data_IF_423977839770
#
_entry.id   IF_423977839770
#
_cell.length_a   1.000
_cell.length_b   1.000
_cell.length_c   1.000
_cell.angle_alpha   90.00
_cell.angle_beta   90.00
_cell.angle_gamma   90.00
#
_symmetry.space_group_name_H-M   'P 1'
#
loop_
_entity.id
_entity.type
_entity.pdbx_description
1 polymer ?
#
# COMPACT_ATOMS: atom_id res chain seq x y z
N UNK A 1 -4.05 9.70 20.32
CA UNK A 1 -3.71 9.29 18.75
C UNK A 1 -3.62 8.40 18.17
N UNK A 2 -3.49 7.97 16.83
CA UNK A 2 -3.60 6.88 16.15
C UNK A 2 -1.95 6.30 15.76
N UNK A 3 -1.77 5.12 15.84
CA UNK A 3 -0.97 4.12 15.63
C UNK A 3 -1.05 3.54 14.73
N UNK A 4 -0.18 4.51 13.40
CA UNK A 4 -0.23 3.55 11.84
C UNK A 4 1.04 3.44 11.51
N UNK A 5 1.13 1.72 10.99
CA UNK A 5 2.36 0.95 9.83
C UNK A 5 2.27 1.66 8.68
N UNK A 6 3.44 1.94 8.42
CA UNK A 6 3.55 2.31 6.85
C UNK A 6 4.99 1.52 6.43
N UNK A 7 4.05 0.98 5.37
CA UNK A 7 5.50 -0.03 4.65
C UNK A 7 6.35 0.97 3.53
N UNK A 8 7.60 0.24 3.61
CA UNK A 8 8.14 0.96 2.63
C UNK A 8 8.43 2.59 2.52
N UNK A 9 8.69 3.09 4.09
CA UNK A 9 8.85 4.37 4.99
C UNK A 9 10.23 5.37 4.66
N UNK A 10 11.34 4.34 3.51
CA UNK A 10 12.21 5.25 3.77
C UNK A 10 12.46 6.33 2.66
N UNK A 11 11.93 6.45 1.79
CA UNK A 11 11.65 7.65 0.25
C UNK A 11 10.15 7.67 -0.39
N UNK A 12 10.01 8.75 -1.05
CA UNK A 12 9.19 9.00 -1.88
C UNK A 12 7.59 8.96 -1.28
N UNK A 13 6.68 8.82 -1.73
CA UNK A 13 5.63 8.54 -0.90
C UNK A 13 5.30 7.91 0.37
N UNK A 14 5.84 7.22 0.88
CA UNK A 14 6.07 6.26 2.37
C UNK A 14 6.87 7.43 3.21
N UNK A 15 7.63 8.27 2.73
CA UNK A 15 8.70 9.18 3.63
C UNK A 15 7.46 9.92 4.23
N UNK A 16 6.56 10.72 2.84
CA UNK A 16 5.65 11.37 2.65
C UNK A 16 4.59 11.49 4.12
N UNK A 17 4.18 10.34 3.51
CA UNK A 17 3.37 9.18 4.81
C UNK A 17 3.73 9.92 5.96
N UNK A 18 4.78 9.88 6.33
CA UNK A 18 5.46 9.44 7.79
C UNK A 18 5.46 10.57 8.20
N UNK A 19 6.02 12.09 7.10
CA UNK A 19 5.67 13.15 7.14
C UNK A 19 4.36 13.52 7.97
N UNK A 20 3.77 13.58 7.09
CA UNK A 20 2.03 14.27 6.90
C UNK A 20 1.32 13.42 8.10
N UNK A 21 1.77 12.46 8.75
CA UNK A 21 1.05 11.50 9.74
C UNK A 21 1.58 12.17 10.88
N UNK A 22 2.91 12.27 11.10
CA UNK A 22 3.29 13.13 12.40
C UNK A 22 3.27 14.59 12.34
N UNK A 23 3.05 15.34 11.56
CA UNK A 23 2.33 16.50 11.75
C UNK A 23 1.26 16.54 11.90
N UNK A 24 -0.18 15.71 11.78
CA UNK A 24 -1.17 15.48 12.20
C UNK A 24 -1.32 14.91 13.35
N UNK A 25 -0.20 15.14 14.10
CA UNK A 25 -0.01 14.34 15.82
C UNK A 25 -0.21 13.11 15.87
N UNK A 26 -0.61 11.95 15.32
CA UNK A 26 0.12 10.88 14.59
C UNK A 26 0.83 10.17 15.08
N UNK A 27 0.91 8.97 15.80
CA UNK A 27 2.27 8.10 16.17
C UNK A 27 2.64 7.06 14.41
N UNK A 28 3.13 7.53 13.64
CA UNK A 28 3.79 6.60 12.31
C UNK A 28 4.89 5.78 12.64
N UNK A 29 4.66 4.58 12.57
CA UNK A 29 5.63 3.50 12.41
C UNK A 29 5.89 2.72 11.09
N UNK A 30 7.48 3.41 10.57
CA UNK A 30 7.91 2.79 9.27
C UNK A 30 8.87 2.08 9.34
N UNK A 31 8.61 1.25 7.76
CA UNK A 31 9.26 0.28 7.92
C UNK A 31 10.15 -0.15 6.44
N UNK A 32 11.26 -0.58 6.68
CA UNK A 32 12.81 -0.36 5.78
C UNK A 32 13.00 -1.77 5.37
N UNK A 33 14.09 -2.16 4.48
CA UNK A 33 14.55 -3.56 4.23
C UNK A 33 15.01 -4.15 5.78
N UNK A 34 15.81 -3.48 5.89
CA UNK A 34 16.88 -3.61 7.10
C UNK A 34 16.93 -2.36 8.33
N UNK A 35 15.76 -2.03 8.77
CA UNK A 35 15.53 -1.38 10.00
C UNK A 35 15.88 0.09 10.25
N UNK A 36 16.21 0.57 9.01
CA UNK A 36 17.26 1.87 9.18
C UNK A 36 16.17 2.98 9.97
N UNK A 37 17.28 4.24 10.47
CA UNK A 37 16.34 5.56 11.09
C UNK A 37 15.23 4.99 11.63
N UNK A 38 15.29 4.47 12.66
CA UNK A 38 14.25 3.95 13.67
C UNK A 38 12.90 3.22 13.33
N UNK A 39 13.09 2.52 11.87
CA UNK A 39 11.84 1.66 11.35
C UNK A 39 12.00 0.04 11.74
N UNK A 40 10.91 -0.18 11.38
CA UNK A 40 10.98 -1.87 11.63
C UNK A 40 11.71 -2.49 10.23
N UNK A 41 12.59 -3.63 10.69
CA UNK A 41 13.11 -4.00 9.27
C UNK A 41 11.90 -4.84 8.69
N UNK A 42 11.72 -5.03 7.42
CA UNK A 42 10.70 -5.91 7.19
C UNK A 42 10.90 -6.07 5.04
N UNK A 43 10.97 -7.11 4.97
CA UNK A 43 11.67 -8.04 3.65
C UNK A 43 9.69 -7.91 3.23
N UNK A 44 9.52 -8.07 2.18
CA UNK A 44 8.58 -8.57 1.62
C UNK A 44 8.67 -9.34 0.58
N UNK A 45 9.92 -9.71 0.13
CA UNK A 45 10.38 -11.36 -1.15
C UNK A 45 10.05 -12.41 -0.52
N UNK A 46 9.40 -12.84 0.99
CA UNK A 46 9.12 -14.04 1.73
C UNK A 46 7.90 -13.45 2.47
N UNK A 47 6.43 -13.55 1.63
CA UNK A 47 5.32 -13.42 2.27
C UNK A 47 5.56 -14.49 3.57
N UNK A 48 5.65 -15.53 3.63
CA UNK A 48 5.70 -16.21 4.61
C UNK A 48 6.32 -15.76 6.21
N UNK A 49 7.46 -15.36 5.71
CA UNK A 49 8.09 -14.45 6.27
C UNK A 49 7.63 -13.44 7.36
N UNK A 50 7.07 -12.74 7.17
CA UNK A 50 6.12 -11.55 7.29
C UNK A 50 5.51 -11.04 8.84
N UNK A 51 4.75 -12.76 9.00
CA UNK A 51 4.08 -12.88 10.22
C UNK A 51 5.51 -12.74 11.35
N UNK A 52 6.52 -13.34 11.11
CA UNK A 52 7.76 -13.28 12.18
C UNK A 52 8.34 -12.02 12.34
N UNK A 53 8.46 -11.02 11.43
CA UNK A 53 9.21 -9.98 10.96
C UNK A 53 8.20 -8.92 12.12
N UNK A 54 6.68 -9.14 12.26
CA UNK A 54 5.83 -8.08 12.63
C UNK A 54 5.48 -8.73 14.13
N UNK A 55 6.02 -9.39 14.36
CA UNK A 55 5.62 -10.19 15.56
C UNK A 55 5.72 -9.08 17.04
N UNK A 56 6.88 -8.44 17.34
CA UNK A 56 6.72 -7.67 18.08
C UNK A 56 5.99 -5.75 17.76
N UNK A 57 4.74 -5.99 16.86
CA UNK A 57 5.20 -4.53 16.31
C UNK A 57 3.60 -4.01 17.67
N UNK A 58 3.55 -4.28 18.69
CA UNK A 58 2.24 -3.34 19.44
C UNK A 58 0.85 -2.91 18.70
N UNK A 59 0.22 -2.75 19.59
CA UNK A 59 -1.16 -2.29 18.95
C UNK A 59 -1.19 -1.25 18.04
N UNK A 60 -2.19 -1.51 17.22
CA UNK A 60 -2.34 -0.75 16.17
C UNK A 60 -3.84 0.29 15.95
N UNK A 61 -3.87 1.23 15.36
CA UNK A 61 -5.14 1.69 14.70
C UNK A 61 -5.37 1.73 13.22
N UNK A 62 -3.83 1.82 12.40
CA UNK A 62 -4.16 1.62 10.74
C UNK A 62 -2.69 1.27 10.33
N UNK A 63 -3.26 0.18 9.46
CA UNK A 63 -1.98 0.11 8.22
C UNK A 63 -2.11 0.81 7.16
N UNK A 64 -1.15 1.13 6.35
CA UNK A 64 -1.20 1.74 4.89
C UNK A 64 0.18 0.86 4.18
N UNK A 65 -0.44 -0.01 3.18
CA UNK A 65 0.20 -0.62 2.83
C UNK A 65 0.77 -0.01 1.34
N UNK A 66 2.00 0.44 1.44
CA UNK A 66 2.85 1.40 0.98
C UNK A 66 3.94 0.75 -0.08
N UNK A 67 4.32 0.49 0.60
CA UNK A 67 5.32 -0.34 0.01
C UNK A 67 5.21 -0.91 -1.44
N UNK A 68 6.04 -1.09 -2.34
CA UNK A 68 5.84 -1.21 -3.91
C UNK A 68 7.54 -1.20 -5.07
N UNK A 69 7.29 -2.08 -6.00
CA UNK A 69 8.09 -1.45 -6.95
C UNK A 69 7.87 -1.73 -8.37
N UNK A 70 8.36 -1.22 -9.44
CA UNK A 70 8.63 -1.13 -10.58
C UNK A 70 9.36 -1.83 -11.56
N UNK A 71 9.58 -3.38 -11.36
CA UNK A 71 10.42 -3.77 -12.23
C UNK A 71 9.66 -4.98 -12.63
N UNK A 72 10.33 -6.25 -13.59
CA UNK A 72 11.31 -5.64 -13.96
C UNK A 72 11.55 -4.76 -14.86
N UNK A 73 13.13 -4.42 -15.27
CA UNK A 73 13.28 -3.36 -16.68
C UNK A 73 12.50 -3.51 -17.89
N UNK A 74 12.80 -5.22 -18.45
CA UNK A 74 12.58 -5.51 -19.27
C UNK A 74 11.04 -6.09 -18.54
N UNK A 75 9.76 -5.65 -19.60
CA UNK A 75 8.56 -5.96 -18.49
C UNK A 75 7.11 -5.55 -20.00
N UNK A 76 7.91 -5.71 -21.10
CA UNK A 76 7.15 -5.55 -22.11
C UNK A 76 6.46 -6.88 -22.70
N UNK A 77 5.31 -6.91 -23.22
CA UNK A 77 4.50 -8.66 -23.80
C UNK A 77 5.55 -8.86 -24.91
N UNK A 78 6.48 -8.48 -25.38
CA UNK A 78 7.67 -9.67 -26.50
C UNK A 78 8.55 -9.39 -25.76
N UNK A 79 8.87 -8.84 -24.73
CA UNK A 79 10.18 -8.95 -23.99
C UNK A 79 10.27 -8.63 -22.20
N UNK A 80 10.04 -9.82 -21.69
CA UNK A 80 9.57 -10.08 -20.67
C UNK A 80 11.02 -10.97 -19.83
N UNK A 81 11.15 -10.19 -18.53
CA UNK A 81 12.01 -10.73 -17.59
C UNK A 81 10.80 -11.83 -16.56
N UNK A 82 10.64 -13.07 -16.81
CA UNK A 82 9.84 -13.33 -16.28
C UNK A 82 9.64 -13.68 -14.45
N UNK A 83 10.94 -13.76 -14.12
CA UNK A 83 11.20 -14.18 -12.64
C UNK A 83 11.49 -12.91 -12.23
N UNK A 84 11.93 -11.62 -12.91
CA UNK A 84 11.42 -10.06 -12.34
C UNK A 84 9.98 -10.04 -12.20
N UNK A 85 8.94 -10.20 -13.28
CA UNK A 85 7.47 -10.53 -13.12
C UNK A 85 7.11 -11.02 -12.21
N UNK A 86 7.28 -12.25 -11.66
CA UNK A 86 6.94 -13.18 -10.40
C UNK A 86 7.43 -12.42 -9.17
N UNK A 87 8.70 -11.74 -9.61
CA UNK A 87 8.81 -11.26 -7.78
C UNK A 87 8.20 -9.72 -7.93
N UNK A 88 7.58 -9.09 -8.75
CA UNK A 88 6.95 -7.81 -8.98
C UNK A 88 5.36 -8.22 -8.08
N UNK A 89 4.95 -9.85 -8.29
CA UNK A 89 3.81 -10.28 -8.01
C UNK A 89 4.03 -10.28 -6.79
N UNK A 90 4.91 -10.62 -5.88
CA UNK A 90 5.30 -11.07 -4.81
C UNK A 90 4.96 -9.87 -3.77
N UNK A 91 6.29 -8.83 -4.23
CA UNK A 91 6.22 -7.51 -3.27
C UNK A 91 4.74 -6.75 -3.53
N UNK A 92 4.23 -6.48 -4.28
CA UNK A 92 3.12 -5.98 -5.34
C UNK A 92 1.63 -6.29 -4.78
N UNK A 93 1.82 -7.55 -4.94
CA UNK A 93 0.63 -8.14 -4.44
C UNK A 93 0.41 -9.19 -3.26
N UNK A 94 1.07 -10.24 -3.24
CA UNK A 94 0.58 -10.90 -2.22
C UNK A 94 1.67 -10.81 -0.63
N UNK A 95 2.75 -10.34 -0.59
CA UNK A 95 2.94 -9.09 0.58
C UNK A 95 2.32 -8.48 1.08
N UNK A 96 1.20 -7.53 0.58
CA UNK A 96 0.01 -6.37 0.84
C UNK A 96 -1.24 -6.94 1.68
N UNK A 97 -0.89 -8.85 1.28
CA UNK A 97 -2.23 -9.89 1.95
C UNK A 97 -1.61 -9.68 3.12
N UNK A 98 -0.34 -10.43 3.39
CA UNK A 98 0.65 -11.13 4.18
C UNK A 98 0.41 -10.25 4.91
N UNK A 99 0.85 -8.86 4.92
CA UNK A 99 1.31 -7.61 6.25
C UNK A 99 -0.09 -7.47 6.89
N UNK A 100 -1.46 -7.46 6.29
CA UNK A 100 -2.62 -7.56 6.97
C UNK A 100 -2.92 -8.60 8.09
N UNK A 101 -2.80 -9.80 7.20
CA UNK A 101 -2.81 -10.71 7.80
C UNK A 101 -1.74 -11.11 9.40
N UNK A 102 -0.57 -10.88 9.08
CA UNK A 102 0.30 -10.60 10.18
C UNK A 102 -0.18 -9.17 11.33
N UNK A 103 -0.66 -8.17 11.36
CA UNK A 103 -0.71 -7.29 11.73
C UNK A 103 -2.50 -7.44 12.38
N UNK A 104 -3.13 -8.09 11.75
CA UNK A 104 -4.75 -8.16 12.25
C UNK A 104 -5.02 -8.42 14.03
N UNK A 105 -4.19 -9.11 14.71
CA UNK A 105 -4.56 -9.15 15.95
C UNK A 105 -4.36 -7.72 16.32
N UNK A 106 -3.33 -6.88 16.05
CA UNK A 106 -3.29 -5.36 16.63
C UNK A 106 -3.86 -4.78 16.28
N UNK A 107 -4.40 -4.63 14.93
CA UNK A 107 -5.75 -3.98 14.11
C UNK A 107 -7.07 -3.96 15.30
N UNK A 108 -7.01 -5.39 15.34
CA UNK A 108 -8.79 -6.01 15.77
C UNK A 108 -8.67 -5.44 17.98
N UNK A 109 -7.24 -4.94 18.08
CA UNK A 109 -7.52 -4.10 19.56
C UNK A 109 -7.61 -2.72 19.73
N UNK A 110 -7.58 -2.04 18.20
CA UNK A 110 -8.64 -0.53 17.90
C UNK A 110 -9.58 -0.59 17.99
N UNK A 111 -10.31 0.58 18.75
CA UNK A 111 -11.65 0.75 18.42
C UNK A 111 -11.84 1.47 17.18
N UNK A 112 -11.03 1.80 16.25
CA UNK A 112 -11.49 2.68 15.15
C UNK A 112 -10.40 2.30 13.72
N UNK A 113 -10.07 0.75 13.76
CA UNK A 113 -8.90 0.40 13.26
C UNK A 113 -9.36 0.09 11.55
N UNK A 114 -8.52 0.18 10.66
CA UNK A 114 -8.40 0.77 9.28
C UNK A 114 -7.21 0.00 8.32
N UNK A 115 -7.56 0.02 7.36
CA UNK A 115 -6.42 -0.41 6.22
C UNK A 115 -6.62 0.25 4.78
N UNK A 116 -5.81 0.40 4.49
CA UNK A 116 -4.97 1.12 3.09
C UNK A 116 -4.54 0.65 2.37
N UNK A 117 -4.56 0.51 1.16
CA UNK A 117 -3.28 0.05 0.45
C UNK A 117 -3.23 0.94 -0.94
N UNK A 118 -2.33 0.94 -1.52
CA UNK A 118 -1.52 1.78 -2.21
C UNK A 118 -1.61 1.15 -3.41
N UNK A 119 -2.44 1.49 -4.00
CA UNK A 119 -2.52 0.53 -5.90
C UNK A 119 -1.98 1.73 -6.92
N UNK A 120 -2.78 1.75 -7.92
CA UNK A 120 -2.33 2.73 -9.51
C UNK A 120 -3.65 2.85 -10.09
N UNK A 121 -3.65 3.98 -10.73
CA UNK A 121 -4.82 3.48 -12.19
C UNK A 121 -4.26 2.44 -13.46
N UNK A 122 -3.01 2.48 -12.95
CA UNK A 122 -2.56 1.49 -14.49
C UNK A 122 -3.11 0.05 -13.56
N UNK A 123 -3.62 -0.15 -12.71
CA UNK A 123 -4.43 -1.18 -12.34
C UNK A 123 -5.80 -1.43 -13.08
N UNK A 124 -6.55 -0.57 -13.57
CA UNK A 124 -7.84 -0.71 -14.08
C UNK A 124 -7.06 -1.42 -15.81
N UNK A 125 -8.52 -2.39 -15.86
CA UNK A 125 -8.38 -3.02 -16.90
C UNK A 125 -8.70 -1.86 -18.46
N UNK A 126 -9.03 -1.04 -18.32
CA UNK A 126 -9.18 0.11 -19.36
C UNK A 126 -8.14 0.88 -19.72
N UNK A 127 -6.58 0.77 -19.03
CA UNK A 127 -5.56 1.37 -19.29
C UNK A 127 -4.54 0.44 -19.96
N UNK A 128 -5.00 0.34 -21.55
CA UNK A 128 -4.22 0.50 -22.86
C UNK A 128 -3.28 0.70 -22.90
N UNK A 129 -1.91 0.14 -22.50
CA UNK A 129 -0.30 0.31 -22.83
C UNK A 129 0.18 -1.02 -22.74
N UNK A 130 1.26 -0.84 -23.65
CA UNK A 130 2.23 -2.41 -23.79
C UNK A 130 3.46 -2.17 -22.71
N UNK A 131 3.74 -0.93 -22.02
CA UNK A 131 4.62 -0.26 -20.93
C UNK A 131 4.28 -1.31 -19.41
N UNK A 132 5.64 -1.69 -19.26
CA UNK A 132 5.48 -1.97 -17.58
C UNK A 132 4.21 -3.00 -17.27
N UNK A 133 4.25 -3.25 -18.31
CA UNK A 133 2.79 -4.72 -17.84
C UNK A 133 3.15 -5.70 -16.57
N UNK A 134 4.34 -6.00 -16.20
CA UNK A 134 4.05 -6.93 -14.87
C UNK A 134 4.21 -5.46 -13.56
N UNK A 135 3.87 -4.91 -13.83
CA UNK A 135 3.70 -4.18 -12.80
C UNK A 135 2.16 -3.35 -13.06
N UNK A 136 1.44 -3.47 -13.80
CA UNK A 136 0.39 -3.72 -14.30
C UNK A 136 -0.04 -4.46 -13.50
N UNK A 137 0.09 -5.75 -14.58
CA UNK A 137 -0.77 -7.16 -13.59
C UNK A 137 -0.72 -7.08 -11.90
N UNK A 138 0.67 -6.39 -11.70
CA UNK A 138 0.60 -6.66 -9.88
C UNK A 138 -0.34 -5.85 -9.33
N UNK A 139 -0.47 -4.78 -9.90
CA UNK A 139 -1.51 -3.31 -9.32
C UNK A 139 -3.13 -4.18 -9.38
N UNK A 140 -3.56 -4.59 -10.61
CA UNK A 140 -4.74 -5.31 -10.78
C UNK A 140 -4.62 -6.34 -9.91
N UNK A 141 -4.03 -7.30 -9.72
CA UNK A 141 -3.62 -8.29 -8.71
C UNK A 141 -3.95 -7.83 -7.25
N UNK A 142 -3.18 -7.06 -7.00
CA UNK A 142 -3.73 -6.10 -5.56
C UNK A 142 -4.86 -5.90 -5.14
N UNK A 143 -5.29 -5.04 -6.47
CA UNK A 143 -6.93 -4.42 -6.13
C UNK A 143 -7.92 -5.94 -5.90
N UNK A 144 -7.76 -6.97 -7.01
CA UNK A 144 -8.48 -7.90 -6.67
C UNK A 144 -8.39 -8.68 -4.84
N UNK A 145 -7.28 -8.73 -4.92
CA UNK A 145 -6.20 -9.95 -3.69
C UNK A 145 -7.26 -8.62 -2.66
N UNK A 146 -6.90 -7.61 -2.58
CA UNK A 146 -7.66 -6.32 -1.17
C UNK A 146 -9.43 -6.39 -1.39
N UNK A 147 -9.32 -6.54 -2.44
CA UNK A 147 -11.35 -6.57 -2.77
C UNK A 147 -11.55 -8.18 -1.82
N UNK A 148 -10.50 -8.82 -2.07
CA UNK A 148 -11.42 -10.17 -2.00
C UNK A 148 -11.45 -9.93 0.16
N UNK A 149 -10.28 -9.40 0.69
CA UNK A 149 -10.09 -9.03 1.84
C UNK A 149 -10.66 -8.68 2.89
N UNK A 150 -11.72 -7.32 1.80
CA UNK A 150 -12.46 -6.60 2.28
C UNK A 150 -14.34 -7.60 2.52
N UNK A 151 -14.22 -8.33 1.88
CA UNK A 151 -15.45 -9.27 1.11
C UNK A 151 -15.74 -10.23 2.04
N UNK A 152 -14.48 -10.56 2.95
CA UNK A 152 -14.42 -11.77 3.89
C UNK A 152 -15.02 -11.85 4.95
N UNK A 153 -15.75 -12.79 5.91
CA UNK A 153 -15.87 -12.57 7.05
C UNK A 153 -15.90 -12.08 7.93
N UNK A 154 -13.97 -12.36 8.07
CA UNK A 154 -12.89 -11.77 9.04
C UNK A 154 -11.81 -10.66 8.04
N UNK A 155 -11.39 -10.04 8.73
CA UNK A 155 -11.95 -9.00 9.99
C UNK A 155 -12.99 -8.27 9.91
N UNK A 156 -13.97 -8.86 10.83
CA UNK A 156 -15.11 -8.22 10.64
C UNK A 156 -15.21 -6.70 11.51
N UNK A 157 -15.60 -5.58 10.61
CA UNK A 157 -15.97 -4.31 10.83
C UNK A 157 -14.46 -3.32 10.50
N UNK A 158 -13.60 -4.23 10.58
CA UNK A 158 -12.40 -3.53 9.58
C UNK A 158 -12.82 -2.42 8.46
N UNK A 159 -12.53 -1.16 8.19
CA UNK A 159 -12.80 -1.12 6.97
C UNK A 159 -11.03 -0.71 6.19
N UNK A 160 -11.54 -1.35 4.87
CA UNK A 160 -9.84 -1.83 4.13
C UNK A 160 -11.03 -1.15 2.45
N UNK A 161 -9.60 0.27 2.44
CA UNK A 161 -9.85 0.84 0.69
C UNK A 161 -8.33 0.60 -0.15
N UNK A 162 -8.70 0.70 -1.16
CA UNK A 162 -7.61 0.94 -2.09
C UNK A 162 -7.51 2.48 -2.46
N UNK A 163 -6.22 2.74 -2.60
CA UNK A 163 -6.16 4.37 -3.12
C UNK A 163 -4.99 4.66 -4.23
N UNK A 164 -5.72 5.08 -5.17
CA UNK A 164 -4.18 5.16 -6.29
C UNK A 164 -4.08 6.42 -6.24
N UNK A 165 -2.32 7.04 -6.16
CA UNK A 165 -1.83 8.31 -5.78
C UNK A 165 -1.95 8.93 -6.74
N UNK A 166 -1.84 8.78 -7.77
CA UNK A 166 -1.65 9.41 -9.41
C UNK A 166 -0.14 9.15 -9.32
N UNK A 167 0.43 10.46 -10.35
CA UNK A 167 1.66 9.95 -10.98
C UNK A 167 2.15 11.09 -9.97
N UNK A 168 3.14 10.46 -9.21
CA UNK A 168 3.64 11.33 -7.42
C UNK A 168 5.42 11.38 -8.08
N UNK A 169 5.74 13.03 -7.56
CA UNK A 169 7.39 12.93 -7.70
C UNK A 169 8.10 12.46 -7.35
N UNK A 170 8.43 11.28 -7.20
CA UNK A 170 9.65 10.42 -6.19
C UNK A 170 10.82 9.53 -7.40
N UNK A 171 11.15 9.11 -7.28
CA UNK A 171 12.10 7.90 -7.66
C UNK A 171 11.41 6.85 -8.74
N UNK A 172 10.36 6.61 -8.15
CA UNK A 172 9.44 6.01 -9.06
C UNK A 172 8.39 6.48 -10.28
N UNK A 173 7.59 7.56 -9.97
CA UNK A 173 7.05 8.41 -10.71
C UNK A 173 8.08 9.50 -12.01
N UNK A 174 9.22 9.30 -11.34
CA UNK A 174 9.76 10.57 -12.52
C UNK A 174 10.21 12.38 -11.89
N UNK A 175 10.33 12.82 -12.17
CA UNK A 175 10.34 14.51 -11.68
C UNK A 175 9.66 15.32 -12.40
N UNK A 176 8.91 14.60 -13.10
CA UNK A 176 7.73 15.13 -14.41
C UNK A 176 6.59 14.70 -13.71
N UNK A 177 6.44 13.97 -12.83
CA UNK A 177 5.24 13.60 -12.19
C UNK A 177 4.24 14.71 -11.96
N UNK A 178 2.88 14.58 -12.00
CA UNK A 178 2.02 15.47 -11.67
C UNK A 178 1.58 15.43 -10.49
N UNK A 179 1.85 15.25 -9.52
CA UNK A 179 1.20 14.99 -7.69
C UNK A 179 2.41 15.16 -7.66
N UNK A 180 2.27 16.05 -6.07
CA UNK A 180 3.40 16.33 -5.01
C UNK A 180 3.11 15.15 -3.67
N UNK A 181 3.98 14.91 -3.37
CA UNK A 181 4.31 13.53 -2.32
C UNK A 181 3.05 14.05 -0.91
N UNK A 182 3.40 15.44 -0.90
CA UNK A 182 3.08 15.75 0.34
C UNK A 182 1.47 16.15 0.04
N UNK A 183 1.27 16.29 -1.08
CA UNK A 183 -0.28 16.91 -1.61
C UNK A 183 -0.55 15.01 -1.05
N UNK A 184 -0.40 14.37 -1.81
CA UNK A 184 -1.05 13.21 -2.06
C UNK A 184 -0.91 12.26 -0.48
N UNK A 185 0.03 12.58 0.27
CA UNK A 185 -0.05 12.09 1.26
C UNK A 185 -0.77 12.39 2.22
N UNK A 186 -1.19 13.93 2.07
CA UNK A 186 -2.55 14.40 3.03
C UNK A 186 -3.78 13.99 2.65
N UNK A 187 -4.12 13.69 1.54
CA UNK A 187 -5.32 13.23 0.57
C UNK A 187 -5.40 11.84 0.82
N UNK A 188 -4.38 11.10 1.10
CA UNK A 188 -4.28 9.43 2.03
C UNK A 188 -4.90 9.34 2.90
N UNK A 189 -4.37 10.66 4.15
CA UNK A 189 -4.85 10.28 5.50
C UNK A 189 -6.31 10.90 5.60
N UNK A 190 -6.76 11.96 4.54
CA UNK A 190 -7.68 12.47 4.67
C UNK A 190 -8.88 11.31 4.01
N UNK A 191 -8.80 10.58 3.43
CA UNK A 191 -9.32 9.22 3.18
C UNK A 191 -9.63 8.41 4.48
N UNK A 192 -8.47 8.03 5.04
CA UNK A 192 -8.20 7.18 6.28
C UNK A 192 -9.20 7.87 7.38
N UNK A 193 -9.34 9.19 7.23
CA UNK A 193 -10.26 9.98 8.25
C UNK A 193 -12.00 9.56 8.64
N UNK A 194 -12.10 9.40 6.91
CA UNK A 194 -13.56 9.23 6.80
C UNK A 194 -13.87 8.34 6.73
N UNK A 195 -12.87 6.73 6.35
CA UNK A 195 -13.39 5.53 5.38
C UNK A 195 -14.04 4.61 6.92
N UNK A 196 -15.36 4.33 6.48
CA UNK A 196 -16.31 3.45 7.28
C UNK A 196 -16.19 2.26 6.74
N UNK A 197 -17.45 1.76 7.63
CA UNK A 197 -17.51 0.21 7.01
C UNK A 197 -18.09 0.09 5.15
N UNK A 198 -18.74 0.75 5.27
CA UNK A 198 -19.74 1.37 3.83
C UNK A 198 -18.94 1.32 2.63
N UNK A 199 -17.45 1.85 2.76
CA UNK A 199 -16.31 1.94 2.00
C UNK A 199 -16.01 1.24 1.61
N UNK A 200 -15.37 -0.54 2.94
CA UNK A 200 -15.03 -1.18 2.30
C UNK A 200 -14.80 -1.52 1.34
N UNK A 201 -13.78 -1.70 0.73
CA UNK A 201 -13.52 -2.55 -0.80
C UNK A 201 -13.46 -1.34 -1.97
N UNK A 202 -14.10 -0.40 -1.41
CA UNK A 202 -13.76 0.76 -2.44
C UNK A 202 -12.29 1.03 -3.18
N UNK A 203 -11.95 1.63 -4.34
CA UNK A 203 -10.81 1.89 -5.10
C UNK A 203 -11.18 3.55 -5.41
N UNK A 204 -10.27 4.82 -4.70
CA UNK A 204 -10.26 6.01 -4.52
C UNK A 204 -9.01 6.32 -5.08
N UNK A 205 -9.53 7.56 -5.59
CA UNK A 205 -8.45 8.77 -6.03
C UNK A 205 -7.63 9.16 -4.42
N UNK A 206 -6.27 9.48 -4.16
CA UNK A 206 -6.01 10.19 -3.48
C UNK A 206 -6.72 11.26 -2.95
N UNK A 207 -7.31 11.81 -3.77
CA UNK A 207 -8.33 13.17 -3.70
C UNK A 207 -9.90 12.42 -3.00
N UNK A 208 -9.55 11.81 -2.82
CA UNK A 208 -11.25 11.17 -2.24
C UNK A 208 -12.35 10.75 -3.32
N UNK A 209 -12.08 10.88 -4.71
CA UNK A 209 -13.00 10.53 -5.66
C UNK A 209 -13.25 8.76 -6.13
N UNK A 210 -14.18 7.94 -6.32
CA UNK A 210 -14.20 6.98 -6.56
C UNK A 210 -13.61 6.22 -7.94
N UNK A 211 -12.69 5.45 -7.87
CA UNK A 211 -12.23 4.99 -9.00
C UNK A 211 -12.49 3.41 -9.54
N UNK A 212 -13.07 3.21 -11.15
CA UNK A 212 -13.18 2.05 -11.39
C UNK A 212 -11.61 0.92 -11.80
N UNK A 213 -12.30 -0.15 -11.30
CA UNK A 213 -11.34 -1.25 -11.02
C UNK A 213 -10.92 -1.91 -12.47
#
# INVERSE_FOLDING_TARGET
MARILITGSNRGLGAALLRAAKSAGQTPIGTTRDGRDQTIALTLDDPDAIVAQLVEIGPLDMLVNNAGMITPERQSPLDMNFAGFAHSLTVNSIAPLAVPQAVLPRLRESAAPKILTISSQMAWMGYRKADRIAYHASKAAVNKVMQGLATAPEPEGIPEALVDPGGVQTDMGGAEAEEDPDEVSRGILAIAERLTIRDTGKFFRFTGEDRAF
#
